data_IF_812206302945
#
_entry.id   IF_812206302945
#
_cell.length_a   1.000
_cell.length_b   1.000
_cell.length_c   1.000
_cell.angle_alpha   90.00
_cell.angle_beta   90.00
_cell.angle_gamma   90.00
#
_symmetry.space_group_name_H-M   'P 1'
#
loop_
_entity.id
_entity.type
_entity.pdbx_description
1 polymer ?
#
# COMPACT_ATOMS: atom_id res chain seq x y z
N UNK A 1 -6.23 -37.95 -24.42
CA UNK A 1 -6.94 -37.45 -23.07
C UNK A 1 -6.24 -35.90 -23.06
N UNK A 2 -6.95 -34.99 -23.85
CA UNK A 2 -5.93 -33.63 -23.76
C UNK A 2 -6.86 -33.24 -22.11
N UNK A 3 -5.67 -33.19 -20.98
CA UNK A 3 -6.53 -32.82 -20.32
C UNK A 3 -6.58 -30.78 -19.95
N UNK A 4 -8.10 -30.93 -19.85
CA UNK A 4 -8.12 -29.57 -19.77
C UNK A 4 -7.55 -28.76 -19.29
N UNK A 5 -7.08 -27.79 -19.91
CA UNK A 5 -6.15 -26.59 -18.93
C UNK A 5 -7.36 -26.14 -17.85
N UNK A 6 -7.01 -25.77 -16.59
CA UNK A 6 -7.66 -24.98 -15.98
C UNK A 6 -7.31 -23.40 -16.46
N UNK A 7 -8.79 -23.12 -16.55
CA UNK A 7 -8.55 -21.34 -16.67
C UNK A 7 -7.99 -20.82 -15.30
N UNK A 8 -7.14 -19.83 -15.87
CA UNK A 8 -6.43 -19.04 -15.14
C UNK A 8 -7.13 -17.85 -14.73
N UNK A 9 -7.40 -17.23 -13.59
CA UNK A 9 -8.09 -16.07 -13.24
C UNK A 9 -6.74 -15.14 -12.66
N UNK A 10 -7.03 -14.01 -12.98
CA UNK A 10 -6.40 -12.23 -12.97
C UNK A 10 -6.89 -11.24 -12.35
N UNK A 11 -6.41 -11.30 -11.52
CA UNK A 11 -7.56 -9.77 -10.80
C UNK A 11 -6.47 -8.57 -10.52
N UNK A 12 -7.09 -7.39 -11.09
CA UNK A 12 -6.80 -6.25 -10.83
C UNK A 12 -7.59 -5.03 -9.97
N UNK A 13 -6.84 -4.09 -9.39
CA UNK A 13 -7.69 -3.05 -8.87
C UNK A 13 -8.42 -2.03 -9.63
N UNK A 14 -9.62 -1.80 -9.43
CA UNK A 14 -9.95 -0.30 -10.38
C UNK A 14 -10.47 0.60 -9.54
N UNK A 15 -9.59 1.33 -9.85
CA UNK A 15 -9.60 2.87 -9.15
C UNK A 15 -10.42 3.67 -9.87
N UNK A 16 -11.47 4.71 -9.26
CA UNK A 16 -12.59 5.31 -9.98
C UNK A 16 -12.86 6.78 -9.16
N UNK A 17 -12.80 7.50 -10.23
CA UNK A 17 -13.83 9.19 -9.59
C UNK A 17 -14.84 8.92 -8.75
N UNK A 18 -15.01 9.58 -7.54
CA UNK A 18 -16.41 8.89 -7.00
C UNK A 18 -17.33 8.82 -7.51
N UNK A 19 -18.12 10.15 -7.89
CA UNK A 19 -19.19 9.94 -8.54
C UNK A 19 -19.55 8.80 -9.57
N UNK A 20 -18.73 8.12 -10.39
CA UNK A 20 -18.49 7.02 -11.06
C UNK A 20 -18.36 5.72 -10.48
N UNK A 21 -17.44 5.83 -9.60
CA UNK A 21 -17.75 4.87 -8.33
C UNK A 21 -18.99 4.63 -7.62
N UNK A 22 -19.94 5.83 -7.41
CA UNK A 22 -21.12 5.22 -6.65
C UNK A 22 -22.10 4.73 -8.00
N UNK A 23 -22.13 5.22 -8.85
CA UNK A 23 -22.68 4.90 -10.32
C UNK A 23 -22.76 3.29 -10.19
N UNK A 24 -21.59 2.73 -10.56
CA UNK A 24 -20.94 1.50 -10.75
C UNK A 24 -21.11 0.75 -9.40
N UNK A 25 -21.26 0.98 -8.18
CA UNK A 25 -21.72 0.40 -6.68
C UNK A 25 -23.02 0.24 -7.14
N UNK A 26 -24.17 1.08 -7.40
CA UNK A 26 -25.22 0.89 -7.22
C UNK A 26 -25.87 0.23 -8.08
N UNK A 27 -25.19 0.08 -9.57
CA UNK A 27 -25.63 -1.00 -10.45
C UNK A 27 -24.85 -2.31 -9.70
N UNK A 28 -23.91 -2.50 -9.16
CA UNK A 28 -23.52 -4.07 -8.67
C UNK A 28 -24.34 -4.29 -7.73
N UNK A 29 -25.10 -3.40 -6.79
CA UNK A 29 -25.48 -3.75 -5.84
C UNK A 29 -27.22 -3.75 -6.38
N UNK A 30 -27.67 -3.29 -7.21
CA UNK A 30 -28.86 -3.65 -7.80
C UNK A 30 -29.22 -4.47 -8.69
N UNK A 31 -27.79 -5.64 -8.97
CA UNK A 31 -27.64 -6.36 -10.12
C UNK A 31 -28.02 -5.87 -11.80
N UNK A 32 -27.87 -5.25 -11.92
CA UNK A 32 -28.29 -4.28 -12.96
C UNK A 32 -26.98 -4.40 -14.33
N UNK A 33 -27.55 -4.92 -15.19
CA UNK A 33 -26.01 -5.01 -16.55
C UNK A 33 -25.28 -3.57 -17.05
N UNK A 34 -24.27 -3.53 -16.36
CA UNK A 34 -23.69 -2.35 -16.70
C UNK A 34 -22.91 -2.36 -17.61
N UNK A 35 -22.80 -2.08 -19.07
CA UNK A 35 -21.39 -2.26 -20.07
C UNK A 35 -20.24 -1.67 -19.33
N UNK A 36 -19.23 -2.04 -19.67
CA UNK A 36 -18.34 -1.70 -18.70
C UNK A 36 -17.30 -2.31 -19.68
N UNK A 37 -16.40 -1.64 -20.63
CA UNK A 37 -15.37 -1.73 -21.22
C UNK A 37 -13.95 -1.30 -21.15
N UNK A 38 -12.82 -1.85 -20.90
CA UNK A 38 -11.56 -1.05 -20.88
C UNK A 38 -11.01 -1.69 -21.89
N UNK A 39 -10.42 -0.83 -22.53
CA UNK A 39 -9.26 -0.64 -23.64
C UNK A 39 -7.72 -0.14 -23.48
N UNK A 40 -6.78 -0.81 -23.36
CA UNK A 40 -5.37 -0.75 -22.75
C UNK A 40 -4.96 -0.02 -24.45
N UNK A 41 -4.17 0.92 -24.65
CA UNK A 41 -3.28 1.74 -25.48
C UNK A 41 -2.14 1.01 -25.67
N UNK A 42 -0.76 1.74 -26.09
CA UNK A 42 0.32 0.92 -26.98
C UNK A 42 0.90 0.90 -25.61
N UNK A 43 2.04 0.09 -25.84
CA UNK A 43 2.82 0.17 -24.39
C UNK A 43 3.98 1.04 -24.41
N UNK A 44 4.01 1.70 -23.48
CA UNK A 44 4.97 3.07 -23.20
C UNK A 44 6.44 2.82 -23.61
N UNK A 45 7.49 3.22 -24.27
CA UNK A 45 8.52 3.32 -24.44
C UNK A 45 9.50 3.55 -23.42
N UNK A 46 9.00 4.45 -22.38
CA UNK A 46 9.62 4.35 -21.12
C UNK A 46 9.22 3.37 -19.75
N UNK A 47 10.31 2.42 -19.48
CA UNK A 47 9.76 1.40 -18.81
C UNK A 47 9.66 1.93 -17.05
N UNK A 48 9.52 3.43 -17.47
CA UNK A 48 9.14 3.67 -16.24
C UNK A 48 7.83 4.75 -16.10
N UNK A 49 6.98 4.60 -17.53
CA UNK A 49 5.82 5.60 -17.38
C UNK A 49 4.54 4.53 -17.27
N UNK A 50 3.74 4.94 -16.89
CA UNK A 50 2.18 4.07 -16.27
C UNK A 50 1.68 3.95 -18.10
N UNK A 51 1.33 2.28 -18.06
CA UNK A 51 0.31 1.95 -19.56
C UNK A 51 -0.90 2.77 -19.67
N UNK A 52 -0.93 3.54 -20.87
CA UNK A 52 -2.43 4.40 -20.94
C UNK A 52 -3.45 3.54 -21.39
N UNK A 53 -4.02 3.94 -20.55
CA UNK A 53 -6.30 2.68 -20.83
C UNK A 53 -7.10 3.47 -21.10
N UNK A 54 -7.72 3.48 -21.65
CA UNK A 54 -9.44 4.02 -21.36
C UNK A 54 -10.22 3.24 -21.82
N UNK A 55 -11.28 3.40 -19.95
CA UNK A 55 -12.26 2.63 -19.33
C UNK A 55 -13.68 3.84 -20.27
N UNK A 56 -14.66 2.97 -20.33
CA UNK A 56 -15.77 2.81 -20.64
C UNK A 56 -16.75 2.55 -19.85
N UNK A 57 -18.05 3.31 -19.29
CA UNK A 57 -19.09 3.22 -18.39
C UNK A 57 -20.20 3.72 -19.07
N UNK A 58 -21.25 3.13 -19.25
CA UNK A 58 -22.61 3.57 -19.97
C UNK A 58 -22.62 4.22 -21.16
N UNK A 59 -21.40 3.89 -21.61
CA UNK A 59 -21.28 5.07 -23.23
C UNK A 59 -20.61 5.95 -22.97
N UNK A 60 -19.49 6.53 -21.75
CA UNK A 60 -18.80 7.57 -21.22
C UNK A 60 -17.40 6.65 -21.07
N UNK A 61 -16.73 7.74 -22.02
CA UNK A 61 -15.50 7.00 -22.26
C UNK A 61 -14.78 8.50 -20.82
N UNK A 62 -13.52 7.34 -20.11
CA UNK A 62 -12.76 8.50 -19.23
C UNK A 62 -11.46 7.53 -19.33
N UNK A 63 -10.29 8.26 -18.77
CA UNK A 63 -8.94 8.26 -19.31
C UNK A 63 -8.89 7.41 -18.00
N UNK A 64 -7.33 6.30 -18.67
CA UNK A 64 -7.23 5.59 -17.70
C UNK A 64 -5.58 5.35 -17.87
N UNK A 65 -5.27 4.85 -16.58
CA UNK A 65 -3.61 3.93 -16.66
C UNK A 65 -3.43 2.73 -15.98
N UNK A 66 -2.76 2.15 -16.23
CA UNK A 66 -2.27 0.93 -15.81
C UNK A 66 -0.87 1.18 -14.91
N UNK A 67 -1.15 0.59 -13.59
CA UNK A 67 0.45 1.19 -12.55
C UNK A 67 0.49 0.06 -11.98
N UNK A 68 1.32 -0.32 -11.17
CA UNK A 68 2.19 -1.58 -10.80
C UNK A 68 1.89 -1.06 -8.69
N UNK A 69 1.62 -1.77 -7.79
CA UNK A 69 1.71 -1.45 -6.83
C UNK A 69 2.78 -2.02 -6.13
N UNK A 70 3.55 -1.01 -5.34
CA UNK A 70 4.00 -1.79 -4.67
C UNK A 70 4.02 -2.86 -3.87
N UNK A 71 3.12 -3.38 -2.97
CA UNK A 71 2.80 -4.23 -2.28
C UNK A 71 2.23 -5.56 -3.06
N UNK A 72 2.12 -6.45 -2.61
CA UNK A 72 1.93 -7.28 -3.15
C UNK A 72 0.55 -7.79 -2.30
N UNK A 73 -0.40 -8.05 -3.01
CA UNK A 73 -2.04 -8.22 -2.22
C UNK A 73 -2.72 -9.30 -2.62
N UNK A 74 -3.25 -10.05 -1.61
CA UNK A 74 -3.59 -11.91 -1.95
C UNK A 74 -5.15 -11.83 -1.97
N UNK A 75 -5.75 -12.05 -3.16
CA UNK A 75 -7.43 -12.42 -3.07
C UNK A 75 -7.72 -13.39 -2.41
N UNK A 76 -8.62 -13.99 -1.44
CA UNK A 76 -8.65 -14.92 -0.40
C UNK A 76 -10.06 -15.16 -0.61
N UNK A 77 -11.00 -16.47 -0.58
CA UNK A 77 -12.61 -16.45 -1.06
C UNK A 77 -12.19 -17.37 0.79
N UNK A 78 -13.56 -17.23 1.09
CA UNK A 78 -13.88 -18.09 2.47
C UNK A 78 -15.65 -18.51 2.05
N UNK A 79 -15.90 -19.48 2.44
CA UNK A 79 -17.21 -20.25 2.36
C UNK A 79 -17.80 -19.69 4.20
N UNK A 80 -16.84 -20.02 4.91
CA UNK A 80 -17.30 -20.01 6.68
C UNK A 80 -16.55 -18.42 7.34
N UNK A 81 -16.18 -17.91 6.45
CA UNK A 81 -15.51 -16.76 7.48
C UNK A 81 -14.25 -16.98 7.90
N UNK A 82 -13.37 -18.59 8.28
CA UNK A 82 -12.44 -18.92 8.88
C UNK A 82 -11.71 -19.58 8.33
N UNK A 83 -12.15 -20.27 7.02
CA UNK A 83 -10.97 -21.29 6.32
C UNK A 83 -10.72 -19.87 5.14
N UNK A 84 -9.90 -19.26 4.49
CA UNK A 84 -9.50 -18.83 3.63
C UNK A 84 -8.76 -19.20 2.94
N UNK A 85 -9.12 -19.73 1.66
CA UNK A 85 -8.57 -20.33 0.70
C UNK A 85 -8.07 -19.00 -0.78
N UNK A 86 -6.61 -18.94 -1.20
CA UNK A 86 -6.07 -18.34 -2.46
C UNK A 86 -7.13 -18.37 -3.77
N UNK A 87 -7.89 -17.44 -4.09
CA UNK A 87 -8.54 -17.90 -5.43
C UNK A 87 -7.84 -18.06 -6.37
N UNK A 88 -6.50 -18.24 -6.49
CA UNK A 88 -5.53 -19.03 -7.96
C UNK A 88 -4.49 -19.68 -7.26
N UNK A 89 -4.60 -21.11 -7.84
CA UNK A 89 -3.42 -22.07 -6.88
C UNK A 89 -2.04 -21.87 -8.17
N UNK A 90 -2.16 -20.75 -9.22
CA UNK A 90 -1.08 -20.62 -9.73
C UNK A 90 -0.40 -19.70 -9.64
N UNK A 91 -0.25 -18.97 -8.55
CA UNK A 91 0.63 -17.75 -7.98
C UNK A 91 0.23 -16.12 -8.67
N UNK A 92 -1.70 -16.09 -9.64
CA UNK A 92 -1.63 -15.09 -10.03
C UNK A 92 -2.79 -14.44 -9.72
N UNK A 93 -3.03 -15.23 -8.30
CA UNK A 93 -4.42 -14.68 -7.38
C UNK A 93 -3.76 -13.63 -6.43
N UNK A 94 -2.82 -12.62 -6.90
CA UNK A 94 -2.25 -10.89 -6.34
C UNK A 94 -2.65 -10.31 -7.44
N UNK A 95 -3.47 -9.06 -6.43
CA UNK A 95 -2.93 -8.38 -7.25
C UNK A 95 -1.76 -7.35 -6.85
N UNK A 96 -1.66 -7.01 -7.99
CA UNK A 96 0.10 -5.97 -8.00
C UNK A 96 -0.01 -4.82 -9.13
N UNK A 97 -1.24 -4.82 -9.93
CA UNK A 97 -1.47 -3.53 -10.38
C UNK A 97 -2.46 -3.18 -10.26
N UNK A 98 -3.09 -1.94 -10.44
CA UNK A 98 -4.12 -0.80 -10.08
C UNK A 98 -4.13 0.06 -11.54
N UNK A 99 -5.69 -0.02 -11.73
CA UNK A 99 -6.24 0.80 -13.22
C UNK A 99 -6.62 2.10 -12.51
N UNK A 100 -6.24 3.24 -12.42
CA UNK A 100 -6.50 4.57 -12.22
C UNK A 100 -7.59 4.80 -13.20
N UNK A 101 -8.63 5.28 -12.89
CA UNK A 101 -9.34 6.58 -13.68
C UNK A 101 -10.05 7.85 -13.09
N UNK A 102 -10.03 8.79 -14.14
CA UNK A 102 -10.29 9.86 -13.70
C UNK A 102 -10.94 10.68 -14.72
N UNK A 103 -11.16 12.07 -14.57
CA UNK A 103 -12.08 12.85 -15.84
C UNK A 103 -10.94 13.28 -16.78
N UNK A 104 -10.05 13.92 -15.81
CA UNK A 104 -9.18 14.52 -16.63
C UNK A 104 -7.73 13.25 -16.40
N UNK A 105 -6.78 13.84 -18.00
CA UNK A 105 -5.85 13.26 -17.62
C UNK A 105 -4.34 13.50 -16.96
N UNK A 106 -4.63 14.48 -16.26
CA UNK A 106 -3.48 15.29 -15.41
C UNK A 106 -3.43 14.58 -14.13
N UNK A 107 -4.94 14.09 -13.58
CA UNK A 107 -4.98 13.40 -12.39
C UNK A 107 -4.30 11.87 -12.19
N UNK A 108 -3.73 11.50 -13.48
CA UNK A 108 -3.74 10.18 -13.76
C UNK A 108 -1.92 9.60 -13.29
N UNK A 109 -1.75 8.74 -12.47
CA UNK A 109 -0.53 8.31 -12.24
C UNK A 109 0.64 8.34 -13.40
N UNK A 110 1.48 9.66 -13.45
CA UNK A 110 2.76 8.97 -15.01
C UNK A 110 3.42 8.09 -14.59
N UNK A 111 3.59 7.55 -13.33
CA UNK A 111 4.88 6.22 -12.91
C UNK A 111 4.37 5.33 -13.13
N UNK A 112 5.28 4.07 -13.79
CA UNK A 112 4.86 3.10 -13.95
C UNK A 112 4.44 2.19 -12.67
N UNK A 113 4.85 2.73 -11.60
CA UNK A 113 4.86 1.97 -10.33
C UNK A 113 4.25 3.56 -8.99
N UNK A 114 3.03 3.23 -8.51
CA UNK A 114 2.55 3.71 -7.40
C UNK A 114 3.65 3.95 -6.11
N UNK A 115 3.38 5.09 -5.61
CA UNK A 115 4.40 5.56 -4.24
C UNK A 115 3.52 4.60 -3.29
N UNK A 116 2.40 4.43 -3.03
CA UNK A 116 1.70 4.02 -2.14
C UNK A 116 1.10 2.67 -2.00
N UNK A 117 1.11 1.52 -0.96
CA UNK A 117 0.21 0.50 -0.84
C UNK A 117 -1.19 1.22 -0.61
N UNK A 118 -1.82 -0.14 -1.20
CA UNK A 118 -3.48 -0.14 -1.09
C UNK A 118 -4.24 0.48 0.58
N UNK A 119 -3.34 -0.27 1.81
CA UNK A 119 -3.81 0.55 2.79
C UNK A 119 -3.52 2.03 3.62
N UNK A 120 -3.85 2.63 4.38
CA UNK A 120 -3.50 4.00 4.59
C UNK A 120 -2.51 3.82 5.61
N UNK A 121 -1.59 2.45 6.16
CA UNK A 121 -0.62 2.78 6.66
C UNK A 121 0.57 2.37 5.96
N UNK A 122 0.19 2.13 4.36
CA UNK A 122 1.19 2.08 3.71
C UNK A 122 1.11 2.84 2.88
N UNK A 123 1.37 4.36 2.56
CA UNK A 123 1.61 5.05 2.70
C UNK A 123 2.98 5.46 2.29
N UNK A 124 3.59 5.76 1.14
CA UNK A 124 4.98 5.94 0.46
C UNK A 124 5.59 4.81 1.27
N UNK A 125 5.33 3.74 1.17
CA UNK A 125 5.92 2.11 1.50
C UNK A 125 7.76 2.33 1.31
N UNK A 126 7.80 2.21 -0.15
CA UNK A 126 9.27 2.29 -0.88
C UNK A 126 9.91 2.98 0.26
N UNK A 127 9.42 4.02 0.77
CA UNK A 127 10.67 5.21 0.85
C UNK A 127 10.62 5.10 2.52
N UNK A 128 9.60 4.81 3.45
CA UNK A 128 9.70 4.53 4.84
C UNK A 128 9.46 3.71 5.04
N UNK A 129 8.97 2.64 4.70
CA UNK A 129 8.97 1.35 5.55
C UNK A 129 10.19 -0.33 5.01
N UNK A 130 10.07 -0.10 3.77
CA UNK A 130 11.22 -1.14 3.53
C UNK A 130 12.56 -0.26 3.23
N UNK A 131 13.37 -1.53 4.22
CA UNK A 131 14.53 -1.58 4.11
C UNK A 131 15.05 -1.08 2.57
N UNK A 132 15.98 -0.60 2.53
CA UNK A 132 16.83 -0.01 1.23
C UNK A 132 17.72 -1.57 0.77
N UNK A 133 17.46 -1.86 0.08
CA UNK A 133 18.77 -2.70 -0.67
C UNK A 133 19.68 -1.55 -1.17
N UNK A 134 21.01 -2.16 -1.44
CA UNK A 134 21.71 -1.65 -1.96
C UNK A 134 21.53 -1.71 -3.39
N UNK A 135 21.23 -0.41 -4.66
CA UNK A 135 21.10 -1.23 -5.60
C UNK A 135 21.88 -2.00 -6.35
N UNK A 136 21.72 -2.75 -7.30
CA UNK A 136 22.02 -3.83 -8.17
C UNK A 136 21.42 -3.53 -9.62
N UNK A 137 22.62 -3.02 -10.33
CA UNK A 137 22.31 -2.66 -11.72
C UNK A 137 21.93 -3.93 -12.30
N UNK A 138 20.71 -4.16 -13.16
CA UNK A 138 20.42 -5.34 -13.53
C UNK A 138 20.99 -5.87 -14.48
N UNK A 139 22.07 -5.02 -15.36
CA UNK A 139 23.37 -5.27 -16.44
C UNK A 139 24.33 -6.30 -15.40
N UNK A 140 25.00 -5.78 -14.19
CA UNK A 140 25.52 -6.56 -13.64
C UNK A 140 25.53 -7.80 -13.03
N UNK A 141 24.16 -7.72 -12.71
CA UNK A 141 23.37 -8.90 -11.65
C UNK A 141 23.19 -10.28 -13.32
N UNK A 142 22.85 -9.58 -14.10
CA UNK A 142 22.87 -10.67 -15.55
C UNK A 142 24.26 -11.31 -15.96
N UNK A 143 25.61 -10.03 -15.55
CA UNK A 143 26.74 -10.45 -16.11
C UNK A 143 27.13 -11.14 -15.03
N UNK A 144 26.43 -11.48 -13.30
CA UNK A 144 27.30 -12.32 -12.67
C UNK A 144 26.49 -13.54 -12.90
N UNK A 145 25.17 -13.65 -12.82
CA UNK A 145 24.43 -14.93 -13.80
C UNK A 145 25.00 -15.54 -14.12
N UNK A 146 25.62 -15.02 -15.62
CA UNK A 146 26.53 -15.88 -16.62
C UNK A 146 27.98 -16.26 -16.22
N UNK A 147 28.39 -15.52 -15.38
CA UNK A 147 30.09 -15.80 -15.21
C UNK A 147 29.58 -17.15 -14.20
N UNK A 148 28.72 -16.91 -13.08
CA UNK A 148 28.21 -18.23 -12.24
C UNK A 148 28.10 -19.21 -12.91
N UNK A 149 27.00 -19.07 -14.05
CA UNK A 149 26.87 -20.58 -14.34
C UNK A 149 27.89 -20.71 -15.11
N UNK A 150 28.68 -20.12 -15.93
CA UNK A 150 30.33 -20.17 -16.43
C UNK A 150 30.88 -21.32 -15.25
N UNK A 151 31.33 -20.52 -14.55
CA UNK A 151 31.97 -21.37 -13.33
C UNK A 151 31.32 -22.90 -12.81
N UNK A 152 29.94 -22.70 -12.16
CA UNK A 152 29.46 -24.06 -12.39
C UNK A 152 29.40 -25.03 -13.24
N UNK A 153 29.41 -24.36 -14.69
CA UNK A 153 29.59 -25.65 -15.70
C UNK A 153 31.48 -26.07 -16.01
N UNK A 154 32.09 -25.30 -15.05
CA UNK A 154 33.34 -25.37 -15.41
C UNK A 154 33.88 -24.88 -16.61
N UNK A 155 33.25 -24.06 -17.21
CA UNK A 155 34.26 -22.83 -18.38
C UNK A 155 34.23 -21.76 -17.97
N UNK A 156 35.36 -21.35 -18.55
CA UNK A 156 35.86 -20.22 -18.35
C UNK A 156 34.66 -19.20 -18.36
N UNK A 157 34.45 -17.83 -17.54
CA UNK A 157 33.58 -16.63 -18.01
C UNK A 157 34.39 -15.78 -19.20
N UNK A 158 33.22 -15.24 -19.76
CA UNK A 158 33.18 -14.30 -20.72
C UNK A 158 34.46 -13.02 -20.18
N UNK A 159 34.52 -12.87 -19.32
CA UNK A 159 35.67 -12.04 -18.61
C UNK A 159 36.39 -12.85 -17.37
N UNK A 160 37.64 -12.06 -17.50
CA UNK A 160 38.72 -13.25 -16.80
C UNK A 160 38.82 -11.36 -15.69
N UNK A 161 38.42 -11.19 -14.54
CA UNK A 161 39.17 -10.41 -13.46
C UNK A 161 39.78 -11.57 -12.94
N UNK A 162 41.04 -10.98 -12.56
CA UNK A 162 41.86 -11.51 -11.86
C UNK A 162 41.66 -10.26 -10.79
N UNK A 163 41.60 -10.62 -9.44
CA UNK A 163 41.88 -9.30 -8.45
C UNK A 163 43.02 -9.63 -8.01
N UNK A 164 44.18 -8.84 -8.55
CA UNK A 164 45.33 -8.43 -7.73
C UNK A 164 45.18 -7.72 -6.61
N UNK A 165 45.85 -8.44 -5.43
CA UNK A 165 45.53 -7.66 -4.29
C UNK A 165 46.71 -6.92 -4.18
N UNK A 166 47.02 -5.64 -4.26
CA UNK A 166 47.94 -4.56 -4.25
C UNK A 166 48.16 -5.03 -2.86
N UNK A 167 49.21 -5.56 -2.63
CA UNK A 167 50.14 -5.62 -1.34
C UNK A 167 51.17 -4.33 -1.28
N UNK A 168 49.88 -3.08 -0.36
CA UNK A 168 50.74 -2.21 -0.42
C UNK A 168 51.98 -2.49 1.12
N UNK A 169 53.35 -2.05 0.37
CA UNK A 169 54.34 -2.03 0.85
C UNK A 169 54.44 -1.05 2.37
N UNK A 170 53.87 -1.19 3.36
CA UNK A 170 54.09 -0.62 4.47
C UNK A 170 55.82 -0.37 4.61
N UNK A 171 56.26 0.77 4.28
CA UNK A 171 57.51 1.42 4.49
C UNK A 171 58.05 1.77 6.03
N UNK A 172 58.52 0.74 6.73
CA UNK A 172 58.96 1.08 7.78
C UNK A 172 60.34 1.85 8.17
N UNK A 173 59.52 3.23 8.56
CA UNK A 173 59.77 4.62 8.69
C UNK A 173 59.77 4.71 9.72
N UNK A 174 60.66 3.68 10.70
CA UNK A 174 60.68 3.86 12.51
C UNK A 174 61.06 5.12 12.47
N UNK A 175 60.46 6.22 12.84
CA UNK A 175 61.02 7.21 14.16
C UNK A 175 60.52 6.83 15.71
N UNK A 176 60.90 6.28 16.37
CA UNK A 176 60.52 6.15 18.01
C UNK A 176 60.62 7.13 18.49
N UNK A 177 59.13 7.94 18.27
CA UNK A 177 58.91 8.73 19.72
C UNK A 177 59.11 8.59 20.98
N UNK A 178 59.43 8.65 21.91
CA UNK A 178 59.32 8.00 23.14
C UNK A 178 58.12 8.58 24.26
N UNK A 179 57.40 7.59 24.45
CA UNK A 179 56.51 7.52 25.64
C UNK A 179 56.51 8.48 26.52
N UNK A 180 55.41 9.56 26.74
CA UNK A 180 55.59 10.06 27.73
C UNK A 180 55.02 9.65 29.29
N UNK A 181 55.92 10.59 30.58
CA UNK A 181 55.99 9.39 31.65
C UNK A 181 54.53 9.24 32.20
N UNK A 182 53.75 8.13 32.33
CA UNK A 182 52.57 8.21 32.79
C UNK A 182 52.74 8.60 34.40
N UNK A 183 52.26 9.68 35.06
CA UNK A 183 51.86 10.14 36.14
C UNK A 183 50.20 9.26 36.72
N UNK A 184 51.20 8.43 37.72
CA UNK A 184 49.29 7.94 38.14
C UNK A 184 48.86 9.25 39.01
N UNK A 185 47.64 9.22 39.33
CA UNK A 185 47.04 9.11 39.86
C UNK A 185 45.38 9.50 39.67
N UNK A 186 44.85 9.19 39.80
CA UNK A 186 43.25 9.67 40.52
C UNK A 186 41.99 9.74 39.40
N UNK A 187 40.88 8.58 40.35
CA UNK A 187 39.34 8.10 39.78
C UNK A 187 38.77 9.14 39.27
N UNK A 188 37.90 7.73 38.66
CA UNK A 188 36.10 8.47 38.59
C UNK A 188 35.53 7.45 37.75
N UNK A 189 34.81 6.13 38.49
CA UNK A 189 33.59 6.23 37.96
C UNK A 189 32.88 5.81 36.19
N UNK A 190 32.94 4.41 36.03
CA UNK A 190 31.54 4.07 35.08
C UNK A 190 30.87 5.07 34.41
N UNK A 191 31.13 5.04 32.78
CA UNK A 191 29.88 5.57 32.01
C UNK A 191 30.09 5.01 30.52
N UNK A 192 29.19 3.57 30.28
CA UNK A 192 28.52 3.70 29.07
C UNK A 192 29.22 4.39 27.99
N UNK A 193 29.50 3.42 26.94
CA UNK A 193 29.89 4.17 25.90
C UNK A 193 28.99 3.31 24.39
N UNK A 194 27.92 4.01 24.22
CA UNK A 194 27.48 3.81 22.66
C UNK A 194 28.94 4.12 21.49
N UNK A 195 28.26 3.54 20.49
CA UNK A 195 29.21 3.05 19.38
C UNK A 195 28.36 4.03 18.38
N UNK A 196 29.13 5.49 18.49
CA UNK A 196 29.49 6.40 17.06
C UNK A 196 29.15 6.08 16.58
N UNK A 197 27.95 6.18 15.51
CA UNK A 197 28.22 7.01 14.02
C UNK A 197 29.22 7.96 13.87
N UNK A 198 29.82 8.44 12.50
CA UNK A 198 30.48 9.54 12.13
C UNK A 198 29.40 10.39 11.18
N UNK A 199 29.70 11.93 11.60
CA UNK A 199 29.06 12.70 11.24
C UNK A 199 28.51 13.39 9.97
N UNK A 200 27.19 13.33 9.63
CA UNK A 200 26.68 13.94 8.43
C UNK A 200 27.09 15.56 8.04
N UNK A 201 27.65 16.16 7.06
CA UNK A 201 27.88 17.34 6.50
C UNK A 201 26.35 18.21 6.35
N UNK A 202 27.08 18.86 6.89
CA UNK A 202 25.69 20.22 7.31
C UNK A 202 25.69 20.92 6.62
N UNK A 203 24.21 21.24 5.57
CA UNK A 203 23.97 21.98 4.68
C UNK A 203 22.70 22.94 5.37
N UNK A 204 22.35 24.37 5.45
CA UNK A 204 21.83 25.14 6.28
C UNK A 204 20.87 25.80 4.91
N UNK A 205 19.53 25.33 4.75
CA UNK A 205 18.20 26.65 5.18
C UNK A 205 16.94 26.79 4.06
N UNK A 206 16.06 27.22 4.43
CA UNK A 206 15.07 27.48 5.10
C UNK A 206 13.62 27.17 4.77
N UNK A 207 12.32 26.69 5.60
CA UNK A 207 11.77 27.41 6.25
C UNK A 207 10.25 27.99 5.23
N UNK A 208 9.26 27.50 5.74
CA UNK A 208 8.19 27.72 5.51
C UNK A 208 7.01 27.33 6.37
N UNK A 209 6.52 27.69 6.88
CA UNK A 209 5.28 27.55 7.75
C UNK A 209 3.74 27.67 6.98
N UNK A 210 3.21 26.22 7.59
CA UNK A 210 1.60 27.01 7.38
C UNK A 210 1.31 25.95 8.36
N UNK A 211 0.39 25.49 8.94
CA UNK A 211 -0.42 25.26 10.15
C UNK A 211 -2.18 25.07 9.08
N UNK A 212 -2.27 24.12 9.55
CA UNK A 212 -4.03 24.50 9.87
C UNK A 212 -4.48 22.45 9.44
N UNK A 213 -5.35 22.05 9.69
CA UNK A 213 -6.27 21.94 10.88
C UNK A 213 -6.77 20.64 11.44
N UNK A 214 -7.00 20.00 12.30
CA UNK A 214 -7.55 19.40 12.87
C UNK A 214 -9.29 18.98 12.42
N UNK A 215 -9.64 18.24 11.77
CA UNK A 215 -11.06 17.79 11.44
C UNK A 215 -11.25 16.39 11.86
N UNK A 216 -12.09 16.38 12.72
CA UNK A 216 -12.60 15.25 13.42
C UNK A 216 -13.54 14.85 12.58
N UNK A 217 -13.70 13.17 12.51
CA UNK A 217 -14.79 12.53 12.00
C UNK A 217 -15.09 11.91 12.81
N UNK A 218 -16.16 11.67 12.85
CA UNK A 218 -16.80 11.00 14.37
C UNK A 218 -17.50 9.57 13.74
N UNK A 219 -17.91 8.86 14.81
CA UNK A 219 -18.10 7.39 15.09
C UNK A 219 -19.66 7.25 14.35
N UNK A 220 -19.64 6.16 13.69
CA UNK A 220 -20.59 5.39 12.98
C UNK A 220 -20.81 4.07 13.33
N UNK A 221 -21.24 3.35 14.17
CA UNK A 221 -21.62 1.70 14.41
C UNK A 221 -22.44 1.63 12.85
N UNK A 222 -22.11 0.60 12.41
CA UNK A 222 -23.68 0.17 11.62
C UNK A 222 -22.80 -2.02 11.40
N UNK A 223 -24.32 -2.75 11.81
CA UNK A 223 -24.42 -3.71 11.65
C UNK A 223 -23.93 -4.57 10.53
N UNK A 224 -23.26 -5.43 10.58
CA UNK A 224 -22.85 -6.54 9.39
C UNK A 224 -24.43 -7.38 8.98
N UNK A 225 -24.44 -8.18 8.05
CA UNK A 225 -23.45 -8.62 6.65
C UNK A 225 -24.09 -8.83 5.50
N UNK A 226 -23.04 -9.46 4.55
CA UNK A 226 -23.44 -9.64 3.48
C UNK A 226 -22.53 -9.47 1.92
N UNK A 227 -21.75 -10.14 1.92
CA UNK A 227 -21.38 -11.35 0.53
C UNK A 227 -20.17 -9.71 -0.31
N UNK A 228 -18.72 -9.66 -0.43
CA UNK A 228 -18.46 -9.05 -1.41
C UNK A 228 -18.38 -10.27 -2.36
N UNK A 229 -19.09 -9.86 -3.77
CA UNK A 229 -18.68 -10.45 -4.83
C UNK A 229 -17.53 -10.17 -5.77
N UNK A 230 -16.73 -11.39 -6.12
CA UNK A 230 -15.54 -11.01 -6.92
C UNK A 230 -16.27 -11.16 -8.70
N UNK A 231 -15.62 -9.92 -9.20
CA UNK A 231 -16.03 -10.36 -10.77
C UNK A 231 -15.53 -11.00 -11.38
N UNK A 232 -15.63 -11.43 -12.28
CA UNK A 232 -15.36 -12.24 -13.31
C UNK A 232 -15.17 -11.50 -14.66
N UNK A 233 -13.93 -11.74 -15.51
CA UNK A 233 -13.61 -11.14 -16.67
C UNK A 233 -13.10 -11.98 -17.58
N UNK A 234 -13.58 -11.77 -19.11
CA UNK A 234 -13.38 -12.59 -20.27
C UNK A 234 -12.67 -11.92 -21.88
N UNK A 235 -11.25 -12.48 -22.33
CA UNK A 235 -10.18 -11.72 -22.85
C UNK A 235 -10.46 -12.34 -24.28
N UNK A 236 -11.19 -11.54 -25.26
CA UNK A 236 -11.27 -11.83 -26.69
C UNK A 236 -9.88 -11.02 -27.11
N UNK A 237 -9.36 -11.19 -28.00
CA UNK A 237 -7.87 -11.03 -28.71
C UNK A 237 -8.05 -10.32 -29.99
N UNK A 238 -7.91 -8.90 -29.74
CA UNK A 238 -7.50 -7.55 -30.65
C UNK A 238 -7.89 -6.50 -29.71
N UNK A 239 -6.63 -5.87 -29.22
CA UNK A 239 -7.26 -5.04 -28.47
C UNK A 239 -8.04 -5.38 -27.06
N UNK A 240 -7.19 -5.55 -25.82
CA UNK A 240 -7.69 -6.47 -24.79
C UNK A 240 -9.10 -5.67 -24.04
N UNK A 241 -10.11 -5.96 -24.91
CA UNK A 241 -11.90 -5.20 -24.28
C UNK A 241 -12.29 -6.22 -23.49
N UNK A 242 -12.23 -5.99 -21.69
CA UNK A 242 -12.47 -6.43 -20.70
C UNK A 242 -13.92 -6.19 -20.65
N UNK A 243 -14.89 -7.16 -20.92
CA UNK A 243 -16.71 -7.04 -20.51
C UNK A 243 -16.71 -7.29 -18.60
N UNK A 244 -16.72 -5.99 -17.54
CA UNK A 244 -16.88 -6.73 -16.78
C UNK A 244 -18.18 -6.87 -16.82
N UNK A 245 -19.03 -8.16 -16.26
CA UNK A 245 -20.67 -8.40 -15.86
C UNK A 245 -20.76 -8.43 -14.22
N UNK A 246 -21.57 -8.04 -14.25
CA UNK A 246 -22.06 -8.20 -12.76
C UNK A 246 -22.87 -9.70 -12.52
N UNK A 247 -22.06 -10.72 -11.74
CA UNK A 247 -22.19 -12.61 -11.94
C UNK A 247 -23.94 -11.98 -11.44
N UNK A 248 -24.25 -13.03 -12.24
CA UNK A 248 -25.65 -13.66 -11.36
C UNK A 248 -25.87 -13.69 -9.98
N UNK A 249 -26.84 -13.45 -9.37
CA UNK A 249 -27.31 -13.90 -7.52
C UNK A 249 -26.88 -15.43 -7.88
N UNK A 250 -25.43 -16.12 -7.36
CA UNK A 250 -26.17 -17.41 -6.64
C UNK A 250 -27.22 -18.03 -6.91
N UNK A 251 -27.03 -19.17 -7.67
CA UNK A 251 -28.62 -19.93 -7.64
C UNK A 251 -28.96 -20.18 -6.74
N UNK A 252 -30.08 -20.09 -5.82
CA UNK A 252 -30.95 -20.90 -4.67
C UNK A 252 -30.18 -21.82 -4.09
N UNK A 253 -28.88 -21.65 -3.15
CA UNK A 253 -28.29 -22.68 -2.24
C UNK A 253 -29.56 -23.05 -1.38
N UNK A 254 -30.20 -24.38 -1.12
CA UNK A 254 -31.10 -24.68 -0.21
C UNK A 254 -30.58 -24.66 1.07
N UNK A 255 -31.44 -23.95 2.27
CA UNK A 255 -31.19 -23.51 3.16
C UNK A 255 -30.21 -24.58 3.89
N UNK A 256 -29.42 -24.70 4.25
CA UNK A 256 -28.04 -25.63 5.35
C UNK A 256 -29.11 -25.80 6.49
N UNK A 257 -29.11 -27.37 7.02
CA UNK A 257 -30.07 -27.93 7.60
C UNK A 257 -29.10 -27.07 8.98
N UNK A 258 -30.45 -27.08 9.83
CA UNK A 258 -29.42 -26.22 11.35
C UNK A 258 -28.77 -27.46 12.18
N UNK A 259 -27.02 -27.28 11.78
CA UNK A 259 -26.71 -28.19 12.93
C UNK A 259 -26.80 -28.08 14.28
N UNK A 260 -26.91 -28.93 15.39
CA UNK A 260 -27.04 -28.62 16.60
C UNK A 260 -26.21 -27.99 17.43
N UNK A 261 -26.79 -26.59 18.13
CA UNK A 261 -26.61 -25.81 18.52
C UNK A 261 -25.38 -25.81 19.64
N UNK A 262 -24.41 -25.58 19.27
CA UNK A 262 -23.34 -25.40 20.24
C UNK A 262 -23.38 -24.95 21.59
N UNK A 263 -23.81 -24.89 22.60
CA UNK A 263 -24.00 -23.67 23.81
C UNK A 263 -23.01 -22.83 23.60
N UNK A 264 -22.74 -22.24 23.32
CA UNK A 264 -21.16 -20.95 23.61
C UNK A 264 -21.47 -20.11 24.77
N UNK A 265 -21.74 -20.75 26.04
CA UNK A 265 -21.48 -19.43 26.72
C UNK A 265 -21.16 -17.91 26.47
N UNK A 266 -22.32 -17.15 26.07
CA UNK A 266 -21.81 -15.78 25.84
C UNK A 266 -22.18 -14.90 27.08
N UNK A 267 -21.03 -14.63 28.10
CA UNK A 267 -21.16 -13.36 28.81
C UNK A 267 -21.64 -12.48 28.38
N UNK A 268 -22.57 -12.29 29.49
CA UNK A 268 -23.49 -10.68 28.99
C UNK A 268 -22.39 -9.79 29.10
N UNK A 269 -22.38 -8.26 28.23
CA UNK A 269 -21.51 -7.41 28.74
C UNK A 269 -21.44 -6.63 29.85
N UNK A 270 -20.33 -6.58 31.20
CA UNK A 270 -20.53 -5.56 31.95
C UNK A 270 -21.61 -4.28 31.74
N UNK A 271 -23.11 -4.48 32.61
CA UNK A 271 -23.94 -2.87 32.52
C UNK A 271 -22.42 -1.96 32.88
N UNK A 272 -21.91 -2.04 34.13
CA UNK A 272 -21.17 -1.19 34.57
C UNK A 272 -20.21 -0.37 33.33
N UNK A 273 -19.67 -1.43 32.24
CA UNK A 273 -18.73 -1.05 31.00
C UNK A 273 -19.52 -0.15 30.20
N UNK A 274 -20.74 -0.39 29.64
CA UNK A 274 -21.92 -0.01 29.32
C UNK A 274 -22.29 1.43 29.49
N UNK A 275 -22.27 1.72 30.90
CA UNK A 275 -22.38 2.90 31.95
C UNK A 275 -21.59 3.46 31.94
N UNK A 276 -20.36 3.38 31.61
CA UNK A 276 -19.06 3.98 31.73
C UNK A 276 -18.73 4.54 30.20
N UNK A 277 -19.23 3.92 29.03
CA UNK A 277 -19.10 3.93 27.71
C UNK A 277 -20.05 5.24 27.32
N UNK A 278 -21.97 5.12 27.87
CA UNK A 278 -22.58 6.51 27.96
C UNK A 278 -21.73 7.68 28.38
N UNK A 279 -21.87 7.68 29.54
CA UNK A 279 -20.81 8.67 30.46
C UNK A 279 -20.14 9.33 29.77
N UNK A 280 -18.72 8.68 28.74
CA UNK A 280 -17.90 9.39 28.26
C UNK A 280 -18.56 9.85 27.18
N UNK A 281 -19.81 9.95 26.38
CA UNK A 281 -20.20 10.31 25.44
C UNK A 281 -20.77 11.61 25.89
N UNK A 282 -21.46 11.41 26.86
CA UNK A 282 -22.63 13.03 27.26
C UNK A 282 -21.46 14.45 27.98
N UNK A 283 -20.35 13.29 28.17
CA UNK A 283 -19.33 14.30 28.85
C UNK A 283 -18.42 15.10 27.62
N UNK A 284 -17.76 14.19 26.15
CA UNK A 284 -17.72 14.97 25.05
C UNK A 284 -18.58 15.87 24.62
N UNK A 285 -20.15 15.69 24.80
CA UNK A 285 -20.64 16.51 23.93
C UNK A 285 -20.99 17.79 24.78
N UNK A 286 -21.19 17.46 26.19
CA UNK A 286 -20.86 18.58 26.90
C UNK A 286 -19.31 20.31 26.60
N UNK A 287 -18.13 19.28 26.41
CA UNK A 287 -17.01 19.58 26.01
C UNK A 287 -17.16 20.42 24.65
N UNK A 288 -17.78 19.91 23.92
CA UNK A 288 -18.40 20.41 22.84
C UNK A 288 -18.83 21.70 22.51
N UNK A 289 -20.08 21.67 23.05
CA UNK A 289 -20.91 22.65 23.94
C UNK A 289 -20.26 23.74 24.19
N UNK A 290 -19.23 23.53 25.30
CA UNK A 290 -18.34 24.53 25.61
C UNK A 290 -17.25 25.17 25.17
N UNK A 291 -16.80 24.78 23.95
CA UNK A 291 -16.30 24.93 23.31
C UNK A 291 -16.59 25.91 21.97
N UNK A 292 -17.90 25.54 21.86
CA UNK A 292 -18.26 26.19 20.85
C UNK A 292 -18.82 27.43 21.23
N UNK A 293 -19.64 27.57 22.70
CA UNK A 293 -19.49 28.60 23.04
C UNK A 293 -18.70 29.62 23.60
N UNK A 294 -17.52 29.22 24.02
CA UNK A 294 -16.12 30.43 23.84
C UNK A 294 -15.81 30.47 22.58
N UNK A 295 -16.10 29.99 21.34
CA UNK A 295 -15.66 30.65 19.97
C UNK A 295 -16.87 31.64 19.64
N UNK A 296 -17.62 31.50 20.41
CA UNK A 296 -18.95 32.54 20.10
C UNK A 296 -18.57 33.68 20.70
N UNK A 297 -18.41 33.87 21.91
CA UNK A 297 -18.10 34.69 22.75
C UNK A 297 -16.92 35.67 22.14
N UNK A 298 -15.39 34.77 21.80
CA UNK A 298 -14.42 35.44 21.47
C UNK A 298 -14.74 36.33 20.27
N UNK A 299 -15.60 35.64 19.08
CA UNK A 299 -16.11 36.23 17.83
C UNK A 299 -16.61 37.27 18.33
N UNK A 300 -18.16 37.62 19.03
CA UNK A 300 -18.56 38.51 19.17
C UNK A 300 -17.60 39.77 20.33
N UNK A 301 -16.59 39.47 20.73
CA UNK A 301 -15.74 40.55 21.32
C UNK A 301 -14.66 40.80 20.21
N UNK A 302 -14.37 40.19 19.00
CA UNK A 302 -14.18 40.71 18.19
C UNK A 302 -14.46 41.88 16.94
N UNK A 303 -15.83 41.98 16.82
CA UNK A 303 -16.47 42.02 16.24
C UNK A 303 -17.00 43.82 17.04
N UNK A 304 -17.00 43.60 18.24
CA UNK A 304 -17.10 44.45 19.39
C UNK A 304 -16.05 45.68 19.19
N UNK A 305 -14.92 44.63 19.72
CA UNK A 305 -13.23 46.01 18.72
C UNK A 305 -13.19 46.58 17.94
N UNK A 306 -14.05 45.85 16.22
CA UNK A 306 -13.70 46.44 14.59
C UNK A 306 -14.75 47.70 15.11
N UNK A 307 -15.96 47.52 15.85
CA UNK A 307 -16.80 49.00 16.39
C UNK A 307 -16.33 50.20 16.61
N UNK A 308 -15.46 50.05 17.66
CA UNK A 308 -14.98 51.01 18.10
C UNK A 308 -13.78 51.95 17.62
#
# INVERSE_FOLDING_TARGET
KTMNKPASEEAFLLRLPDDVADEVRRAIRAGEQLDLDLLFGPEPKDAHAARPATFCVGGTELPATLSSLPTVVEVQKSLDNYTFFKSNVNGTGTVRQVIDVAHNLDDLPSKAEQPDGLTPPMNNIRHLKWRKRVPRDPRMVEQVELELEALVKGVPPPVLTELIDEEEEVTDDEEDEPMPPLDADGATDGGHTDISCPPALAGRLPGNSAACSSAACSSAAHESPGACGLVGATVESGGTRIKLFPQQPAGKVAPAQPRPSIQTHVTPPDPRAAAAAAARVEAEARAREDAEAREREEAAARERAEAE
#
